data_IF_472552329259
#
_entry.id   IF_472552329259
#
_cell.length_a   1.000
_cell.length_b   1.000
_cell.length_c   1.000
_cell.angle_alpha   90.00
_cell.angle_beta   90.00
_cell.angle_gamma   90.00
#
_symmetry.space_group_name_H-M   'P 1'
#
loop_
_entity.id
_entity.type
_entity.pdbx_description
1 polymer ?
#
# COMPACT_ATOMS: atom_id res chain seq x y z
N UNK A 1 1.50 9.86 -24.04
CA UNK A 1 1.21 8.28 -23.75
C UNK A 1 1.00 8.11 -22.21
N UNK A 2 -0.14 7.36 -22.39
CA UNK A 2 -0.40 7.11 -20.91
C UNK A 2 0.49 6.09 -19.86
N UNK A 3 1.66 5.33 -20.34
CA UNK A 3 2.09 5.06 -20.11
C UNK A 3 3.55 5.33 -20.76
N UNK A 4 4.58 4.93 -19.85
CA UNK A 4 6.06 5.86 -20.28
C UNK A 4 6.57 4.43 -20.69
N UNK A 5 6.07 3.72 -21.17
CA UNK A 5 7.03 2.28 -21.45
C UNK A 5 6.00 2.19 -23.36
N UNK A 6 7.31 1.87 -24.34
CA UNK A 6 6.73 1.49 -25.55
C UNK A 6 6.32 0.22 -25.65
N UNK A 7 5.28 0.29 -25.97
CA UNK A 7 4.66 -1.13 -26.56
C UNK A 7 4.99 -1.42 -28.15
N UNK A 8 5.65 -0.38 -28.63
CA UNK A 8 5.87 -0.50 -29.79
C UNK A 8 6.86 -1.43 -30.59
N UNK A 9 6.91 -3.04 -30.09
CA UNK A 9 7.95 -3.69 -29.84
C UNK A 9 7.47 -4.70 -29.71
N UNK A 10 8.32 -6.01 -29.98
CA UNK A 10 8.32 -7.62 -29.92
C UNK A 10 7.18 -7.52 -28.67
N UNK A 11 6.58 -8.47 -28.31
CA UNK A 11 5.36 -8.94 -29.02
C UNK A 11 3.89 -8.16 -29.30
N UNK A 12 4.02 -6.72 -28.74
CA UNK A 12 2.58 -6.48 -28.64
C UNK A 12 2.54 -5.52 -30.14
N UNK A 13 3.39 -4.82 -30.81
CA UNK A 13 3.73 -3.73 -31.83
C UNK A 13 2.20 -2.85 -31.99
N UNK A 14 2.32 -2.09 -30.88
CA UNK A 14 1.57 -1.30 -30.60
C UNK A 14 1.74 0.02 -31.61
N UNK A 15 1.12 0.49 -32.69
CA UNK A 15 1.52 1.74 -33.04
C UNK A 15 1.37 2.84 -33.53
N UNK A 16 0.76 3.17 -32.38
CA UNK A 16 -0.35 4.34 -31.73
C UNK A 16 0.70 5.38 -31.78
N UNK A 17 0.32 6.37 -32.72
CA UNK A 17 0.92 7.85 -32.74
C UNK A 17 -0.36 8.52 -33.10
N UNK A 18 -0.20 9.83 -31.67
CA UNK A 18 -0.73 10.85 -32.21
C UNK A 18 -1.07 11.77 -32.77
N UNK A 19 0.00 11.77 -33.77
CA UNK A 19 0.28 12.33 -35.08
C UNK A 19 -0.48 11.79 -36.18
N UNK A 20 -0.73 10.17 -36.61
CA UNK A 20 -1.72 9.97 -36.95
C UNK A 20 -3.30 9.99 -37.19
N UNK A 21 -3.29 10.57 -36.06
CA UNK A 21 -4.80 11.21 -35.12
C UNK A 21 -5.71 10.15 -35.63
N UNK A 22 -5.93 9.31 -35.24
CA UNK A 22 -6.45 8.14 -35.48
C UNK A 22 -7.73 7.84 -33.96
N UNK A 23 -8.80 8.11 -34.34
CA UNK A 23 -9.85 8.05 -32.89
C UNK A 23 -10.62 6.75 -32.68
N UNK A 24 -10.35 5.52 -33.83
CA UNK A 24 -10.98 4.53 -33.32
C UNK A 24 -10.48 3.37 -34.96
N UNK A 25 -10.02 2.04 -33.92
CA UNK A 25 -9.98 0.42 -35.24
C UNK A 25 -11.11 0.44 -35.31
N UNK A 26 -11.09 -0.42 -36.89
CA UNK A 26 -12.30 -0.74 -37.25
C UNK A 26 -11.98 -1.80 -37.92
N UNK A 27 -12.79 -3.10 -37.31
CA UNK A 27 -11.97 -4.21 -37.53
C UNK A 27 -13.13 -4.31 -39.05
N UNK A 28 -12.08 -5.29 -40.06
CA UNK A 28 -13.05 -5.41 -41.32
C UNK A 28 -13.80 -6.85 -41.74
N UNK A 29 -14.65 -7.43 -41.52
CA UNK A 29 -15.41 -8.98 -41.71
C UNK A 29 -15.02 -9.51 -42.84
N UNK A 30 -14.57 -10.47 -42.29
CA UNK A 30 -13.96 -12.12 -43.10
C UNK A 30 -12.38 -11.76 -42.91
N UNK A 31 -11.77 -10.97 -42.12
CA UNK A 31 -10.37 -10.97 -42.11
C UNK A 31 -9.90 -10.97 -40.23
N UNK A 32 -9.26 -11.74 -40.55
CA UNK A 32 -8.51 -12.07 -38.82
C UNK A 32 -8.31 -11.26 -38.21
N UNK A 33 -8.27 -10.76 -36.56
CA UNK A 33 -8.16 -9.71 -35.94
C UNK A 33 -6.53 -10.23 -35.51
N UNK A 34 -5.68 -8.92 -35.67
CA UNK A 34 -4.34 -8.92 -35.12
C UNK A 34 -4.35 -8.77 -33.60
N UNK A 35 -3.31 -8.91 -33.27
CA UNK A 35 -3.08 -8.40 -31.44
C UNK A 35 -2.62 -6.99 -31.37
N UNK A 36 -2.03 -6.48 -32.55
CA UNK A 36 -1.85 -5.34 -32.47
C UNK A 36 -2.78 -4.10 -32.80
N UNK A 37 -3.57 -4.67 -33.40
CA UNK A 37 -4.75 -3.81 -33.52
C UNK A 37 -5.93 -3.72 -32.38
N UNK A 38 -5.58 -4.88 -31.56
CA UNK A 38 -6.69 -4.71 -30.11
C UNK A 38 -5.95 -3.69 -29.36
N UNK A 39 -4.46 -3.89 -29.08
CA UNK A 39 -3.40 -2.86 -28.31
C UNK A 39 -3.63 -1.46 -29.13
N UNK A 40 -3.32 -1.24 -30.16
CA UNK A 40 -3.67 0.13 -30.39
C UNK A 40 -5.14 0.53 -29.98
N UNK A 41 -6.37 -0.38 -30.15
CA UNK A 41 -7.04 0.06 -29.48
C UNK A 41 -7.12 0.69 -28.06
N UNK A 42 -6.83 0.09 -27.04
CA UNK A 42 -6.83 -0.08 -26.12
C UNK A 42 -5.84 1.41 -26.13
N UNK A 43 -5.12 1.25 -26.31
CA UNK A 43 -3.93 2.51 -26.18
C UNK A 43 -4.91 4.10 -26.51
N UNK A 44 -5.45 3.81 -27.81
CA UNK A 44 -6.27 4.92 -28.31
C UNK A 44 -7.61 5.69 -27.10
N UNK A 45 -8.35 4.47 -26.61
CA UNK A 45 -9.35 4.68 -25.48
C UNK A 45 -8.61 5.43 -24.82
N UNK A 46 -7.64 4.52 -23.87
CA UNK A 46 -6.61 5.14 -22.97
C UNK A 46 -5.94 6.51 -22.73
N UNK A 47 -5.79 7.14 -24.00
CA UNK A 47 -5.13 8.33 -24.64
C UNK A 47 -6.38 9.26 -24.36
N UNK A 48 -7.35 8.83 -24.61
CA UNK A 48 -9.00 9.92 -24.66
C UNK A 48 -9.03 9.90 -22.82
N UNK A 49 -8.96 9.04 -22.34
CA UNK A 49 -9.32 9.17 -21.04
C UNK A 49 -8.29 9.91 -20.30
N UNK A 50 -6.79 9.92 -20.27
CA UNK A 50 -5.91 10.79 -20.25
C UNK A 50 -6.13 12.11 -20.26
N UNK A 51 -6.23 12.26 -21.74
CA UNK A 51 -6.79 13.98 -22.27
C UNK A 51 -8.03 14.71 -21.50
N UNK A 52 -9.30 13.37 -21.09
CA UNK A 52 -10.24 13.95 -20.39
C UNK A 52 -9.49 13.85 -18.90
N UNK A 53 -8.81 13.30 -18.35
CA UNK A 53 -8.36 13.72 -16.88
C UNK A 53 -7.62 14.72 -16.78
N UNK A 54 -6.61 15.01 -17.70
CA UNK A 54 -5.77 16.05 -18.19
C UNK A 54 -6.71 17.34 -17.69
N UNK A 55 -7.95 17.39 -18.24
CA UNK A 55 -8.94 18.69 -18.30
C UNK A 55 -9.14 19.07 -16.92
N UNK A 56 -9.18 18.15 -15.98
CA UNK A 56 -10.19 17.83 -14.92
C UNK A 56 -8.82 17.81 -13.84
N UNK A 57 -8.12 16.89 -13.68
CA UNK A 57 -7.27 16.81 -12.53
C UNK A 57 -5.83 17.17 -12.92
N UNK A 58 -5.32 17.63 -12.03
CA UNK A 58 -3.34 17.72 -11.93
C UNK A 58 -3.23 16.41 -11.48
N UNK A 59 -2.03 16.15 -12.70
CA UNK A 59 -1.31 14.46 -11.96
C UNK A 59 -0.19 15.04 -10.21
N UNK A 60 -1.31 14.01 -9.68
CA UNK A 60 -1.25 13.40 -8.28
C UNK A 60 -2.24 13.93 -7.10
N UNK A 61 -2.99 14.63 -8.50
CA UNK A 61 -4.37 14.67 -7.43
C UNK A 61 -5.16 13.81 -7.11
N UNK A 62 -6.16 14.30 -5.86
CA UNK A 62 -7.03 13.22 -5.29
C UNK A 62 -8.20 13.01 -6.32
N UNK A 63 -8.38 11.86 -6.65
CA UNK A 63 -9.55 12.10 -7.24
C UNK A 63 -10.61 11.30 -6.18
N UNK A 64 -10.84 10.23 -5.31
CA UNK A 64 -12.01 10.09 -4.12
C UNK A 64 -10.69 10.32 -2.74
N UNK A 65 -11.24 10.85 -2.56
CA UNK A 65 -10.29 11.72 -0.95
C UNK A 65 -9.58 10.41 -0.08
N UNK A 66 -8.23 10.40 0.09
CA UNK A 66 -7.24 9.35 0.67
C UNK A 66 -7.00 10.67 1.55
N UNK A 67 -7.38 10.30 2.74
CA UNK A 67 -6.45 11.90 3.80
C UNK A 67 -5.58 11.34 4.17
N UNK A 68 -4.50 12.86 4.35
CA UNK A 68 -3.54 12.38 4.50
C UNK A 68 -3.25 13.38 6.07
N UNK A 69 -2.45 12.59 6.65
CA UNK A 69 -3.23 12.75 8.44
C UNK A 69 -1.82 12.37 8.89
N UNK A 70 -0.79 13.85 9.53
CA UNK A 70 0.17 13.55 10.51
C UNK A 70 -0.23 13.54 12.04
N UNK A 71 0.34 12.52 12.30
CA UNK A 71 0.50 11.61 14.03
C UNK A 71 1.63 12.51 14.56
N UNK A 72 1.57 13.73 15.38
CA UNK A 72 2.46 13.77 16.13
C UNK A 72 2.36 13.53 17.80
N UNK A 73 1.42 12.77 18.45
CA UNK A 73 1.62 12.48 19.24
C UNK A 73 1.11 10.58 19.07
N UNK A 74 2.53 10.27 18.38
CA UNK A 74 2.27 8.59 17.98
C UNK A 74 3.24 8.15 19.25
N UNK A 75 2.83 7.69 20.10
CA UNK A 75 3.00 7.02 21.38
C UNK A 75 3.65 5.79 21.50
N UNK A 76 5.16 5.99 21.89
CA UNK A 76 6.20 4.43 21.92
C UNK A 76 6.34 4.30 22.88
N UNK A 77 6.54 2.94 23.37
CA UNK A 77 7.17 1.98 24.23
C UNK A 77 8.32 1.89 23.79
N UNK A 78 9.13 1.83 25.16
CA UNK A 78 10.42 1.20 24.29
C UNK A 78 10.24 -0.01 25.83
N UNK A 79 10.93 -1.14 25.26
CA UNK A 79 10.63 -2.47 25.86
C UNK A 79 12.07 -2.67 26.74
N UNK A 80 12.46 -3.28 27.29
CA UNK A 80 13.17 -3.88 28.24
C UNK A 80 13.44 -5.21 27.81
N UNK A 81 12.45 -6.08 27.72
CA UNK A 81 12.15 -7.23 27.49
C UNK A 81 10.60 -7.59 26.80
N UNK A 82 10.73 -8.87 26.42
CA UNK A 82 9.14 -9.42 26.17
C UNK A 82 8.94 -10.61 26.10
N UNK A 83 8.45 -11.03 26.16
CA UNK A 83 7.66 -12.69 26.07
C UNK A 83 6.33 -13.10 24.87
N UNK A 84 6.91 -13.95 23.69
CA UNK A 84 6.35 -14.37 22.52
C UNK A 84 6.78 -14.04 21.41
N UNK A 85 5.46 -13.31 20.79
CA UNK A 85 6.51 -12.76 19.36
C UNK A 85 6.00 -11.16 19.21
N UNK A 86 6.88 -10.66 18.94
CA UNK A 86 6.50 -8.87 18.87
C UNK A 86 5.43 -8.41 18.52
N UNK A 87 5.46 -9.21 17.19
CA UNK A 87 4.19 -8.66 15.80
C UNK A 87 3.46 -9.16 16.60
N UNK A 88 3.17 -10.40 17.68
CA UNK A 88 1.36 -10.85 18.14
C UNK A 88 0.56 -9.21 19.14
N UNK A 89 1.73 -9.22 19.87
CA UNK A 89 0.75 -7.30 20.11
C UNK A 89 -0.09 -6.15 19.06
N UNK A 90 0.59 -6.48 17.90
CA UNK A 90 -0.48 -5.30 16.88
C UNK A 90 -1.71 -5.70 16.79
N UNK A 91 -2.77 -4.74 17.52
CA UNK A 91 -3.89 -5.16 17.68
C UNK A 91 -4.72 -5.32 18.91
N UNK A 92 -3.83 -5.74 19.54
CA UNK A 92 -3.86 -6.37 20.68
C UNK A 92 -4.52 -5.01 21.94
N UNK A 93 -4.95 -5.13 22.75
CA UNK A 93 -4.64 -4.08 23.89
C UNK A 93 -3.90 -4.55 25.27
N UNK A 94 -2.93 -4.03 25.86
CA UNK A 94 -2.17 -4.27 26.71
C UNK A 94 -2.01 -3.31 27.70
N UNK A 95 -2.12 -3.82 29.38
CA UNK A 95 -2.71 -3.37 30.45
C UNK A 95 -1.31 -3.04 31.04
N UNK A 96 -1.10 -1.65 31.62
CA UNK A 96 0.40 -1.91 33.40
C UNK A 96 -0.32 -2.90 34.15
N UNK A 97 0.83 -3.47 34.46
CA UNK A 97 0.65 -4.09 36.24
C UNK A 97 0.38 -2.94 37.06
N UNK A 98 1.06 -2.04 36.98
CA UNK A 98 1.31 -0.82 38.17
C UNK A 98 0.44 -0.08 38.00
N UNK A 99 0.30 0.60 36.80
CA UNK A 99 -0.69 1.86 36.66
C UNK A 99 -2.04 1.75 36.07
N UNK A 100 -2.35 0.35 35.71
CA UNK A 100 -4.03 -0.04 35.38
C UNK A 100 -4.15 0.79 34.38
N UNK A 101 -3.25 1.56 33.39
CA UNK A 101 -3.36 2.37 32.34
C UNK A 101 -3.56 1.26 31.27
N UNK A 102 -4.83 1.18 30.17
CA UNK A 102 -4.86 0.39 28.94
C UNK A 102 -4.78 1.30 28.04
N UNK A 103 -3.92 0.42 26.91
CA UNK A 103 -3.71 1.18 25.40
C UNK A 103 -3.46 -0.09 24.11
N UNK A 104 -4.00 0.58 23.42
CA UNK A 104 -4.14 -0.66 22.22
C UNK A 104 -2.68 -0.49 21.37
N UNK A 105 -2.45 -1.17 20.59
CA UNK A 105 -1.16 -1.79 19.99
C UNK A 105 -1.11 -1.27 18.58
N UNK A 106 -0.78 -0.30 17.91
CA UNK A 106 -1.19 0.03 16.64
C UNK A 106 0.07 -0.36 15.63
N UNK A 107 1.28 -0.32 15.93
CA UNK A 107 2.48 -1.06 15.71
C UNK A 107 3.21 -1.27 16.41
N UNK A 108 4.15 -2.00 15.81
CA UNK A 108 5.47 -2.77 16.65
C UNK A 108 6.86 -2.36 15.88
N UNK A 109 7.94 -1.88 15.86
CA UNK A 109 9.37 -2.49 15.66
C UNK A 109 10.17 -2.94 16.47
N UNK A 110 10.93 -3.89 15.66
CA UNK A 110 11.54 -4.83 15.96
C UNK A 110 13.36 -3.85 16.69
N UNK A 111 14.39 -4.11 17.38
CA UNK A 111 15.74 -3.64 17.75
C UNK A 111 15.93 -3.48 16.58
N UNK A 112 16.73 -2.23 16.11
CA UNK A 112 17.96 -2.89 14.97
C UNK A 112 19.36 -2.62 15.68
N UNK A 113 19.22 -2.67 17.13
CA UNK A 113 20.92 -2.43 17.82
C UNK A 113 21.01 -1.53 18.60
N UNK A 114 20.54 -0.27 17.87
CA UNK A 114 20.65 1.02 18.71
C UNK A 114 19.39 0.91 19.49
N UNK A 115 17.98 1.29 18.99
CA UNK A 115 16.97 0.93 19.42
C UNK A 115 16.55 0.26 19.53
N UNK A 116 16.07 -0.63 21.06
CA UNK A 116 15.24 -1.24 21.70
C UNK A 116 13.88 -1.72 20.99
N UNK A 117 13.54 -3.00 20.99
CA UNK A 117 12.19 -2.89 20.82
C UNK A 117 11.27 -2.12 21.22
N UNK A 118 10.29 -1.45 20.31
CA UNK A 118 9.42 -0.47 20.44
C UNK A 118 8.11 -0.73 19.86
N UNK A 119 6.89 -1.13 20.96
CA UNK A 119 5.27 -0.87 20.80
C UNK A 119 4.93 0.76 20.59
N UNK A 120 3.83 0.97 19.51
CA UNK A 120 3.76 1.66 19.20
C UNK A 120 1.78 1.79 19.69
N UNK A 121 1.78 3.15 20.41
CA UNK A 121 0.19 3.00 21.34
C UNK A 121 -0.55 3.71 21.07
N UNK A 122 -2.10 3.58 21.48
CA UNK A 122 -2.90 4.59 21.94
C UNK A 122 -3.55 4.49 22.81
N UNK A 123 -3.08 5.51 24.03
CA UNK A 123 -4.20 5.06 25.45
C UNK A 123 -5.42 4.92 24.96
N UNK A 124 -6.15 4.21 26.13
CA UNK A 124 -7.58 4.59 26.03
C UNK A 124 -8.48 4.84 27.16
N UNK A 125 -7.57 4.12 28.28
CA UNK A 125 -8.60 4.69 29.80
C UNK A 125 -6.66 5.13 30.56
N UNK A 126 -7.35 5.97 31.30
CA UNK A 126 -6.29 6.55 32.32
C UNK A 126 -6.00 4.95 33.55
N UNK A 127 -5.14 5.00 34.31
CA UNK A 127 -5.09 4.34 35.46
C UNK A 127 -5.96 4.32 36.31
N UNK A 128 -5.95 3.12 37.19
CA UNK A 128 -6.72 2.79 38.63
C UNK A 128 -7.04 3.76 38.92
N UNK A 129 -6.20 4.75 39.11
CA UNK A 129 -5.50 6.02 40.22
C UNK A 129 -6.29 7.20 39.41
N UNK A 130 -7.09 7.03 38.15
CA UNK A 130 -6.94 8.45 37.83
C UNK A 130 -6.71 9.31 37.05
N UNK A 131 -5.49 8.97 37.93
CA UNK A 131 -4.45 10.12 37.16
C UNK A 131 -3.34 10.21 36.07
N UNK A 132 -2.55 8.68 36.20
CA UNK A 132 -1.55 8.23 34.97
C UNK A 132 -2.50 7.99 33.49
N UNK A 133 -2.02 8.69 32.88
CA UNK A 133 -2.00 8.65 31.71
C UNK A 133 -1.53 8.00 30.82
N UNK A 134 -0.10 7.37 30.73
CA UNK A 134 0.69 7.06 30.40
C UNK A 134 1.26 5.74 31.40
N UNK A 135 1.75 4.82 30.64
CA UNK A 135 2.56 3.51 31.57
C UNK A 135 3.93 4.06 32.52
N UNK A 136 4.31 3.47 33.28
CA UNK A 136 5.31 3.48 34.25
C UNK A 136 6.81 2.70 33.96
N UNK A 137 7.64 3.57 33.84
CA UNK A 137 8.73 2.86 33.84
C UNK A 137 9.13 1.62 34.64
N UNK A 138 9.13 0.62 34.00
CA UNK A 138 9.53 -0.86 34.51
C UNK A 138 8.23 -1.84 34.62
N UNK A 139 7.03 -1.13 34.75
CA UNK A 139 6.16 -2.21 34.54
C UNK A 139 6.01 -2.87 33.84
N UNK A 140 5.83 -4.10 34.35
CA UNK A 140 5.18 -4.85 33.17
C UNK A 140 3.95 -5.07 32.57
N UNK A 141 3.46 -4.69 31.33
CA UNK A 141 2.67 -4.88 30.19
C UNK A 141 2.26 -6.71 29.66
N UNK A 142 0.40 -6.61 30.21
CA UNK A 142 0.22 -7.71 29.77
C UNK A 142 -0.99 -7.53 28.24
N UNK A 143 -0.87 -8.57 27.75
CA UNK A 143 -1.42 -8.48 26.25
C UNK A 143 -3.14 -8.90 26.61
N UNK A 144 -4.17 -8.77 26.24
CA UNK A 144 -5.63 -9.07 26.55
C UNK A 144 -5.66 -10.11 25.82
N UNK A 145 -5.25 -10.38 24.17
CA UNK A 145 -5.85 -11.13 23.33
C UNK A 145 -4.84 -12.78 23.46
N UNK A 146 -3.28 -12.50 23.59
CA UNK A 146 -2.43 -13.56 23.70
C UNK A 146 -2.42 -13.91 25.00
N UNK A 147 -2.91 -14.96 25.57
CA UNK A 147 -2.84 -15.18 26.65
C UNK A 147 -1.14 -16.12 26.93
N UNK A 148 -0.70 -14.95 27.85
CA UNK A 148 1.32 -15.16 27.81
C UNK A 148 1.74 -14.47 27.64
N UNK A 149 1.77 -13.95 26.51
CA UNK A 149 2.59 -12.35 26.39
C UNK A 149 2.79 -11.50 27.61
N UNK A 150 3.59 -11.01 27.30
CA UNK A 150 3.97 -9.81 28.99
C UNK A 150 5.26 -9.47 27.83
N UNK A 151 5.27 -7.44 28.41
CA UNK A 151 6.70 -6.84 28.17
C UNK A 151 6.86 -6.19 29.08
N UNK A 152 7.66 -5.57 29.24
CA UNK A 152 8.51 -4.97 29.95
C UNK A 152 8.63 -3.54 30.18
N UNK A 153 8.03 -2.65 29.90
CA UNK A 153 8.58 -1.06 29.48
C UNK A 153 9.70 -0.61 30.36
N UNK A 154 10.57 -0.23 29.41
CA UNK A 154 11.90 0.13 29.47
C UNK A 154 11.66 1.79 30.03
N UNK A 155 10.93 2.88 28.97
CA UNK A 155 10.19 4.16 29.29
C UNK A 155 9.01 4.68 28.02
N UNK A 156 8.38 5.58 28.41
CA UNK A 156 8.12 5.52 27.67
C UNK A 156 8.00 6.99 26.84
N UNK A 157 7.63 7.15 25.74
CA UNK A 157 7.91 8.23 24.62
C UNK A 157 7.06 8.90 23.37
N UNK A 158 6.98 10.35 23.08
CA UNK A 158 6.04 10.91 21.81
C UNK A 158 7.22 10.20 20.40
N UNK A 159 6.72 9.60 19.62
CA UNK A 159 7.28 9.40 18.53
C UNK A 159 6.14 10.68 17.62
N UNK A 160 6.29 9.94 15.99
CA UNK A 160 5.42 11.03 15.32
C UNK A 160 5.10 9.88 14.32
N UNK A 161 4.31 9.91 13.12
CA UNK A 161 3.70 9.31 12.38
C UNK A 161 3.14 9.65 10.96
N UNK A 162 3.14 9.63 10.10
CA UNK A 162 2.43 10.60 8.80
C UNK A 162 1.37 8.82 8.40
N UNK A 163 0.29 8.99 8.11
CA UNK A 163 -0.73 8.12 7.31
C UNK A 163 -1.59 8.61 6.24
N UNK A 164 -1.81 7.91 5.34
CA UNK A 164 -2.49 7.76 4.07
C UNK A 164 -3.78 6.87 3.96
N UNK A 165 -4.99 7.49 4.21
CA UNK A 165 -6.15 6.92 4.41
C UNK A 165 -5.98 6.25 2.71
N UNK A 166 -7.17 5.00 2.72
CA UNK A 166 -7.88 4.42 0.61
C UNK A 166 -8.46 5.45 0.00
N UNK A 167 -7.91 5.54 -0.90
CA UNK A 167 -7.85 6.46 -1.70
C UNK A 167 -7.63 6.48 -3.63
N UNK A 168 -8.48 7.28 -4.08
CA UNK A 168 -7.55 7.46 -5.71
C UNK A 168 -6.96 8.45 -6.43
N UNK A 169 -6.37 8.26 -6.68
CA UNK A 169 -5.09 9.21 -6.94
C UNK A 169 -5.12 8.98 -8.96
N UNK A 170 -5.27 10.65 -9.52
CA UNK A 170 -5.08 10.46 -11.07
C UNK A 170 -3.28 10.63 -10.98
N UNK A 171 -3.11 9.53 -11.96
CA UNK A 171 -1.30 9.63 -11.97
C UNK A 171 -1.39 9.45 -13.85
N UNK A 172 -1.07 9.79 -14.61
CA UNK A 172 -0.28 9.94 -15.79
C UNK A 172 -1.95 8.95 -16.83
N UNK A 173 -2.91 9.43 -16.66
CA UNK A 173 -3.90 9.24 -17.43
C UNK A 173 -4.56 7.76 -16.61
N UNK A 174 -4.19 7.71 -15.57
CA UNK A 174 -4.59 6.43 -14.80
C UNK A 174 -5.42 6.84 -13.76
N UNK A 175 -6.16 6.05 -13.47
CA UNK A 175 -6.86 5.95 -11.74
C UNK A 175 -6.23 5.24 -11.14
N UNK A 176 -5.20 5.49 -9.88
CA UNK A 176 -4.89 4.61 -8.99
C UNK A 176 -5.43 4.60 -8.00
N UNK A 177 -5.40 3.18 -7.22
CA UNK A 177 -6.00 3.38 -5.84
C UNK A 177 -4.50 2.95 -5.14
N UNK A 178 -5.01 3.73 -3.33
CA UNK A 178 -3.99 3.60 -3.06
C UNK A 178 -4.30 3.06 -1.66
N UNK A 179 -4.11 2.32 -1.35
CA UNK A 179 -4.34 1.19 -0.16
C UNK A 179 -4.03 2.44 1.32
N UNK A 180 -4.79 2.08 2.57
CA UNK A 180 -3.96 2.85 3.94
C UNK A 180 -2.87 2.49 4.37
N UNK A 181 -2.08 3.20 4.61
CA UNK A 181 -0.49 3.00 4.71
C UNK A 181 -0.04 4.18 5.82
N UNK A 182 0.54 3.62 6.95
CA UNK A 182 1.57 4.22 8.03
C UNK A 182 2.57 4.29 7.89
N UNK A 183 3.37 5.64 8.04
CA UNK A 183 5.06 5.30 8.08
C UNK A 183 5.11 5.87 9.70
N UNK A 184 5.81 5.21 10.15
CA UNK A 184 6.59 6.05 11.15
C UNK A 184 8.11 7.05 10.85
N UNK A 185 7.78 8.20 11.28
CA UNK A 185 8.49 9.20 10.95
C UNK A 185 9.67 9.24 11.62
N UNK A 186 9.66 9.76 13.42
CA UNK A 186 10.48 9.32 14.19
C UNK A 186 9.50 8.30 15.46
N UNK A 187 10.65 7.49 16.00
CA UNK A 187 10.44 6.54 17.02
C UNK A 187 10.06 7.15 18.58
N UNK A 188 10.68 8.54 18.80
CA UNK A 188 10.61 9.25 19.85
C UNK A 188 10.86 10.30 19.88
N UNK A 189 10.57 11.06 19.11
CA UNK A 189 10.40 12.60 18.69
C UNK A 189 9.21 13.07 17.98
N UNK A 190 8.45 14.04 18.61
CA UNK A 190 7.51 14.57 17.55
C UNK A 190 7.61 15.76 16.96
N UNK A 191 8.94 16.10 16.69
CA UNK A 191 9.00 17.11 16.12
C UNK A 191 9.97 16.90 14.88
N UNK A 192 9.30 16.13 13.60
CA UNK A 192 9.61 15.73 12.39
C UNK A 192 10.38 16.87 11.43
N UNK A 193 11.44 16.41 10.62
CA UNK A 193 11.64 17.73 9.77
C UNK A 193 11.88 16.34 8.24
N UNK A 194 10.39 15.89 7.85
CA UNK A 194 11.16 15.07 6.48
C UNK A 194 9.59 15.70 5.56
N UNK A 195 10.31 15.21 4.47
CA UNK A 195 9.25 15.23 3.11
C UNK A 195 8.12 13.59 3.31
N UNK A 196 7.42 14.08 2.99
CA UNK A 196 6.40 12.87 2.97
C UNK A 196 5.43 12.89 1.79
N UNK A 197 5.86 11.43 0.76
CA UNK A 197 5.00 11.70 -0.40
C UNK A 197 4.94 10.03 -0.84
N UNK A 198 3.96 9.37 -1.87
CA UNK A 198 4.32 8.56 -2.83
C UNK A 198 5.17 8.26 -3.61
N UNK A 199 5.58 7.35 -3.63
CA UNK A 199 6.60 7.04 -5.29
C UNK A 199 5.76 5.99 -6.05
N UNK A 200 5.71 6.73 -7.37
CA UNK A 200 5.40 5.94 -9.13
C UNK A 200 6.01 4.61 -8.99
N UNK A 201 5.36 3.74 -9.05
CA UNK A 201 6.29 2.28 -10.17
C UNK A 201 5.19 2.25 -10.59
N UNK A 202 5.86 1.47 -12.05
CA UNK A 202 4.91 1.24 -13.15
C UNK A 202 5.79 -0.48 -13.68
N UNK A 203 5.03 -1.16 -13.48
CA UNK A 203 5.58 -2.59 -13.64
C UNK A 203 4.58 -3.60 -14.73
N UNK A 204 5.53 -4.37 -15.10
CA UNK A 204 5.19 -5.76 -15.96
C UNK A 204 4.78 -6.57 -15.30
N UNK A 205 3.32 -7.12 -15.21
CA UNK A 205 2.68 -8.51 -14.12
C UNK A 205 2.79 -9.64 -15.42
N UNK A 206 3.49 -10.76 -15.52
CA UNK A 206 3.63 -11.98 -16.62
C UNK A 206 2.42 -12.87 -15.93
N UNK A 207 2.48 -13.94 -16.55
CA UNK A 207 2.41 -15.38 -15.95
C UNK A 207 3.40 -16.18 -15.08
N UNK A 208 4.50 -15.68 -15.06
CA UNK A 208 5.33 -16.60 -14.30
C UNK A 208 5.28 -15.51 -13.01
N UNK A 209 4.93 -13.96 -12.70
CA UNK A 209 4.80 -13.33 -12.01
C UNK A 209 3.14 -13.88 -11.46
N UNK A 210 2.54 -13.76 -11.61
CA UNK A 210 1.49 -13.87 -11.10
C UNK A 210 0.38 -15.15 -12.09
N UNK A 211 0.67 -16.50 -11.54
CA UNK A 211 -0.06 -17.50 -11.84
C UNK A 211 -1.93 -17.68 -12.40
N UNK A 212 -2.31 -16.40 -11.74
CA UNK A 212 -4.32 -16.62 -11.81
C UNK A 212 -4.26 -15.96 -13.41
N UNK A 213 -3.07 -15.11 -14.05
CA UNK A 213 -2.88 -14.97 -15.44
C UNK A 213 -2.63 -16.42 -16.58
N UNK A 214 -2.63 -17.75 -16.06
CA UNK A 214 -2.76 -18.98 -16.63
C UNK A 214 -4.54 -19.17 -17.13
N UNK A 215 -4.40 -20.09 -18.49
CA UNK A 215 -5.51 -20.50 -18.81
C UNK A 215 -5.74 -21.50 -17.39
N UNK A 216 -7.31 -21.61 -17.68
CA UNK A 216 -7.77 -22.48 -16.87
C UNK A 216 -7.32 -24.24 -17.38
N UNK A 217 -6.96 -24.14 -18.07
CA UNK A 217 -6.20 -25.71 -18.87
C UNK A 217 -4.84 -25.41 -18.66
N UNK A 218 -4.43 -26.60 -17.35
CA UNK A 218 -3.25 -26.57 -16.98
C UNK A 218 -1.79 -26.54 -17.99
N UNK A 219 -1.04 -25.34 -17.50
CA UNK A 219 0.23 -24.86 -18.34
C UNK A 219 0.39 -24.18 -19.59
N UNK A 220 -1.22 -23.28 -19.33
CA UNK A 220 -1.20 -22.93 -21.06
C UNK A 220 -1.67 -21.37 -20.64
N UNK A 221 -0.91 -20.57 -21.14
CA UNK A 221 -1.05 -18.91 -21.47
C UNK A 221 -2.26 -18.74 -21.35
N UNK A 222 -3.04 -17.83 -21.03
CA UNK A 222 -4.39 -17.20 -21.11
C UNK A 222 -4.28 -16.94 -22.37
N UNK A 223 -3.42 -16.18 -22.72
CA UNK A 223 -3.44 -15.51 -24.22
C UNK A 223 -2.59 -16.06 -25.18
N UNK A 224 -2.22 -17.54 -25.09
CA UNK A 224 -1.54 -18.75 -25.89
C UNK A 224 -1.74 -19.72 -26.12
N UNK A 225 -3.12 -19.83 -25.96
CA UNK A 225 -3.93 -20.61 -25.72
C UNK A 225 -4.41 -20.99 -27.48
N UNK A 226 -3.71 -21.59 -28.12
CA UNK A 226 -4.11 -21.98 -29.59
C UNK A 226 -5.82 -21.92 -29.65
N UNK A 227 -6.26 -20.68 -30.65
CA UNK A 227 -7.79 -20.63 -30.85
C UNK A 227 -8.39 -22.57 -31.30
N UNK A 228 -9.31 -22.62 -31.13
CA UNK A 228 -10.16 -23.76 -31.99
C UNK A 228 -9.68 -23.72 -33.41
N UNK A 229 -9.73 -23.05 -34.03
CA UNK A 229 -9.29 -22.94 -35.38
C UNK A 229 -8.09 -23.31 -35.88
N UNK A 230 -6.92 -23.01 -34.85
CA UNK A 230 -5.80 -23.26 -35.17
C UNK A 230 -5.50 -24.55 -35.69
N UNK A 231 -6.24 -25.84 -34.83
CA UNK A 231 -6.23 -27.16 -34.71
C UNK A 231 -6.81 -28.07 -35.80
N UNK A 232 -6.70 -26.74 -37.12
CA UNK A 232 -7.51 -27.51 -38.43
C UNK A 232 -6.76 -27.36 -39.53
N UNK A 233 -4.97 -28.21 -39.30
CA UNK A 233 -4.75 -28.66 -40.73
C UNK A 233 -3.34 -29.10 -40.42
#
# INVERSE_FOLDING_TARGET
MPSKTDFNVSPYYDDFSEAKKFHRVMYRPAFAVQARELTTQQTILQNQIEKLGDSIYKHGSMVIPGEAIYDLNYYSVKLTSFTGTLANFVGSNVTGGTSGVVANVVAVVATDGTDPDTLFVKYKNSGTDNASDKFTDSESLTSAVSSGETAVVNTCATGSAAHIEAGTYYINGFFVEVDKQTITLDKYTNTPSYRVGLTIGETFTTSTDDTSLLDNATGCLLYTSPSPRDNGR
#
